data_IF_694300895064
#
_entry.id   IF_694300895064
#
_cell.length_a   1.000
_cell.length_b   1.000
_cell.length_c   1.000
_cell.angle_alpha   90.00
_cell.angle_beta   90.00
_cell.angle_gamma   90.00
#
_symmetry.space_group_name_H-M   'P 1'
#
loop_
_entity.id
_entity.type
_entity.pdbx_description
1 polymer ?
#
# COMPACT_ATOMS: atom_id res chain seq x y z
N UNK A 1 8.00 -15.80 -1.19
CA UNK A 1 7.33 -14.28 -1.33
C UNK A 1 5.65 -14.44 -1.04
N UNK A 2 5.59 -13.28 -0.66
CA UNK A 2 4.04 -13.01 0.32
C UNK A 2 4.05 -11.31 -0.58
N UNK A 3 2.54 -11.35 -0.24
CA UNK A 3 2.08 -9.52 -0.31
C UNK A 3 0.64 -9.92 0.16
N UNK A 4 0.61 -8.97 0.88
CA UNK A 4 -0.66 -8.27 1.86
C UNK A 4 -0.79 -6.87 1.27
N UNK A 5 -2.24 -6.81 1.51
CA UNK A 5 -2.31 -5.32 0.79
C UNK A 5 -4.13 -5.14 1.92
N UNK A 6 -4.01 -3.73 2.60
CA UNK A 6 -4.74 -3.18 3.71
C UNK A 6 -5.27 -2.17 3.43
N UNK A 7 -6.46 -1.57 3.85
CA UNK A 7 -6.47 -0.14 3.97
C UNK A 7 -7.70 -0.05 5.32
N UNK A 8 -7.25 1.48 5.92
CA UNK A 8 -7.94 1.74 7.10
C UNK A 8 -8.44 3.41 7.52
N UNK A 9 -8.59 3.79 7.67
CA UNK A 9 -8.70 5.02 8.55
C UNK A 9 -8.19 6.41 9.14
N UNK A 10 -8.03 7.12 8.99
CA UNK A 10 -6.91 8.07 9.96
C UNK A 10 -7.79 8.52 10.96
N UNK A 11 -7.37 8.88 12.08
CA UNK A 11 -8.36 9.05 13.42
C UNK A 11 -8.21 10.81 13.37
N UNK A 12 -7.64 11.44 13.02
CA UNK A 12 -7.72 13.03 12.44
C UNK A 12 -6.74 13.30 11.18
N UNK A 13 -6.97 14.79 10.49
CA UNK A 13 -6.79 15.46 9.45
C UNK A 13 -4.92 15.33 9.86
N UNK A 14 -4.62 14.13 9.53
CA UNK A 14 -2.76 14.20 9.32
C UNK A 14 -2.19 15.35 8.47
N UNK A 15 -1.05 16.40 8.73
CA UNK A 15 -0.63 17.19 8.58
C UNK A 15 0.59 16.51 7.88
N UNK A 16 1.03 17.20 6.85
CA UNK A 16 2.18 16.98 6.05
C UNK A 16 3.27 16.49 6.63
N UNK A 17 3.79 16.74 7.29
CA UNK A 17 4.90 16.48 8.60
C UNK A 17 4.49 15.01 9.23
N UNK A 18 3.42 15.09 9.69
CA UNK A 18 2.57 13.72 10.14
C UNK A 18 2.65 12.43 9.17
N UNK A 19 2.94 12.51 8.05
CA UNK A 19 2.79 11.92 6.94
C UNK A 19 4.27 11.42 6.64
N UNK A 20 4.93 12.59 6.64
CA UNK A 20 6.54 12.30 6.78
C UNK A 20 7.17 11.20 7.92
N UNK A 21 6.65 11.49 9.19
CA UNK A 21 7.16 10.74 10.19
C UNK A 21 6.81 9.42 9.91
N UNK A 22 5.78 9.20 9.07
CA UNK A 22 4.69 7.60 8.83
C UNK A 22 5.58 7.23 8.13
N UNK A 23 6.78 7.78 6.85
CA UNK A 23 6.94 7.44 5.99
C UNK A 23 8.34 7.17 6.15
N UNK A 24 8.77 7.96 6.84
CA UNK A 24 10.72 7.76 7.46
C UNK A 24 10.82 6.41 8.90
N UNK A 25 9.77 6.21 9.40
CA UNK A 25 9.09 5.04 10.07
C UNK A 25 8.92 3.99 9.39
N UNK A 26 8.33 3.91 8.48
CA UNK A 26 7.97 2.94 7.77
C UNK A 26 9.21 2.50 6.91
N UNK A 27 9.75 2.87 6.06
CA UNK A 27 10.80 3.01 5.43
C UNK A 27 12.30 2.37 5.65
N UNK A 28 12.32 3.13 7.39
CA UNK A 28 13.20 2.30 7.96
C UNK A 28 12.92 0.83 9.21
N UNK A 29 12.01 0.89 9.19
CA UNK A 29 11.00 -0.55 9.98
C UNK A 29 11.24 -1.26 8.62
N UNK A 30 10.66 -1.65 7.63
CA UNK A 30 10.41 -2.11 6.47
C UNK A 30 11.94 -2.14 5.75
N UNK A 31 12.90 -1.83 5.88
CA UNK A 31 14.08 -1.75 5.18
C UNK A 31 14.73 -2.98 6.48
N UNK A 32 14.83 -3.07 7.37
CA UNK A 32 15.02 -3.83 8.72
C UNK A 32 14.78 -5.40 8.48
N UNK A 33 13.58 -5.51 8.04
CA UNK A 33 12.33 -6.30 7.82
C UNK A 33 12.55 -7.04 6.24
N UNK A 34 13.35 -6.38 5.58
CA UNK A 34 13.34 -6.37 3.78
C UNK A 34 12.01 -6.94 3.26
N UNK A 35 11.16 -5.51 3.64
CA UNK A 35 10.41 -5.27 3.30
C UNK A 35 10.35 -4.39 2.08
N UNK A 36 9.44 -4.72 1.26
CA UNK A 36 9.15 -3.66 0.01
C UNK A 36 7.64 -3.14 -0.36
N UNK A 37 7.27 -1.62 -0.78
CA UNK A 37 5.77 -1.58 -0.89
C UNK A 37 5.44 -0.16 -1.24
N UNK A 38 4.10 -0.35 -1.48
CA UNK A 38 3.70 1.57 -1.37
C UNK A 38 2.58 1.71 -0.23
N UNK A 39 2.75 2.95 -0.08
CA UNK A 39 1.68 3.27 1.02
C UNK A 39 0.98 4.80 0.54
N UNK A 40 -0.45 4.76 0.59
CA UNK A 40 -1.18 5.95 -0.18
C UNK A 40 -2.20 6.49 0.76
N UNK A 41 -2.15 7.96 0.63
CA UNK A 41 -2.81 8.27 2.04
C UNK A 41 -3.80 9.37 0.84
N UNK A 42 -5.35 9.23 1.29
CA UNK A 42 -6.24 10.24 0.48
C UNK A 42 -7.41 10.07 1.22
N UNK A 43 -8.14 10.87 1.33
CA UNK A 43 -9.88 11.50 2.03
C UNK A 43 -9.33 10.40 3.48
N UNK A 44 -8.63 10.96 4.46
CA UNK A 44 -8.39 10.35 5.62
C UNK A 44 -8.73 8.62 5.43
N UNK A 45 -8.17 8.26 4.62
CA UNK A 45 -8.11 6.44 4.18
C UNK A 45 -6.22 6.50 4.11
N UNK A 46 -6.26 5.44 4.37
CA UNK A 46 -4.59 4.89 3.81
C UNK A 46 -4.84 3.45 3.12
N UNK A 47 -3.92 3.15 2.13
CA UNK A 47 -4.25 2.34 1.38
C UNK A 47 -2.52 1.87 1.40
N UNK A 48 -2.27 0.18 1.83
CA UNK A 48 -1.28 -0.24 1.52
C UNK A 48 -1.07 -1.32 1.38
N UNK A 49 0.30 -1.91 0.67
CA UNK A 49 0.44 -3.40 0.17
C UNK A 49 2.19 -2.99 0.73
N UNK A 50 2.30 -4.12 1.13
CA UNK A 50 3.73 -4.84 1.67
C UNK A 50 4.20 -6.37 1.10
N UNK A 51 5.23 -6.25 0.86
CA UNK A 51 5.83 -7.75 -0.30
C UNK A 51 7.03 -7.90 0.93
N UNK A 52 7.33 -9.09 0.98
CA UNK A 52 8.14 -9.69 1.58
C UNK A 52 8.17 -11.05 2.49
N UNK A 53 8.94 -11.61 2.98
CA UNK A 53 8.65 -13.08 3.65
C UNK A 53 8.01 -13.19 4.62
N UNK A 54 6.98 -14.48 4.59
CA UNK A 54 5.21 -14.23 5.00
C UNK A 54 5.42 -13.83 6.51
N UNK A 55 6.77 -14.29 7.28
CA UNK A 55 6.30 -13.93 8.43
C UNK A 55 7.03 -12.48 8.97
N UNK A 56 7.82 -11.79 8.06
CA UNK A 56 8.28 -10.70 8.13
C UNK A 56 6.54 -9.61 7.90
N UNK A 57 6.28 -10.10 6.87
CA UNK A 57 5.01 -8.89 6.38
C UNK A 57 3.83 -9.20 7.21
N UNK A 58 3.64 -10.35 8.05
CA UNK A 58 2.83 -10.81 8.98
C UNK A 58 3.56 -9.64 10.41
N UNK A 59 4.55 -9.45 10.70
CA UNK A 59 4.71 -9.12 11.97
C UNK A 59 4.96 -7.65 11.78
N UNK A 60 5.49 -6.52 10.63
CA UNK A 60 4.58 -5.30 10.54
C UNK A 60 3.96 -5.34 10.39
N UNK A 61 2.90 -6.29 9.85
CA UNK A 61 1.10 -6.01 10.07
C UNK A 61 0.57 -5.99 11.16
N UNK A 62 1.09 -6.77 12.00
CA UNK A 62 0.95 -6.90 13.54
C UNK A 62 1.14 -5.48 14.04
N UNK A 63 2.18 -5.22 13.66
CA UNK A 63 2.81 -2.97 14.83
C UNK A 63 2.06 -2.80 13.66
N UNK A 64 1.51 -2.39 12.34
CA UNK A 64 0.70 -1.67 11.80
C UNK A 64 -0.40 -1.41 12.65
N UNK A 65 -1.47 -2.35 12.73
CA UNK A 65 -2.96 -2.47 13.48
C UNK A 65 -2.75 -1.88 15.05
N UNK A 66 -1.52 -1.71 16.07
CA UNK A 66 -1.36 -1.15 17.13
C UNK A 66 -1.39 0.54 16.85
N UNK A 67 -0.83 0.70 15.57
CA UNK A 67 -0.45 2.26 15.44
C UNK A 67 -1.62 3.09 15.42
N UNK A 68 -1.50 3.92 16.88
CA UNK A 68 -2.93 4.91 17.12
C UNK A 68 -3.26 6.42 15.80
N UNK A 69 -2.52 6.30 15.04
CA UNK A 69 -2.66 7.28 13.86
C UNK A 69 -3.95 6.57 13.14
N UNK A 70 -4.34 5.72 12.85
CA UNK A 70 -5.25 4.70 12.49
C UNK A 70 -6.46 3.94 13.30
N UNK A 71 -7.40 3.75 12.26
CA UNK A 71 -8.70 2.73 12.59
C UNK A 71 -9.32 1.85 11.42
N UNK A 72 -10.40 0.91 12.15
CA UNK A 72 -10.85 0.92 10.90
C UNK A 72 -10.19 -0.09 9.71
N UNK A 73 -9.06 -1.06 10.13
CA UNK A 73 -8.10 -1.80 9.48
C UNK A 73 -9.35 -2.81 8.64
N UNK A 74 -8.87 -2.98 7.57
CA UNK A 74 -9.64 -4.48 6.79
C UNK A 74 -8.53 -4.64 5.85
N UNK A 75 -8.12 -6.23 6.06
CA UNK A 75 -7.68 -6.69 4.94
C UNK A 75 -8.45 -6.80 3.84
N UNK A 76 -7.40 -6.33 2.43
CA UNK A 76 -7.90 -6.62 1.56
C UNK A 76 -7.58 -7.36 0.41
N UNK A 77 -6.81 -8.33 0.66
CA UNK A 77 -6.22 -9.32 0.16
C UNK A 77 -4.93 -9.87 0.49
N UNK A 78 -4.68 -10.99 0.54
CA UNK A 78 -2.74 -11.61 0.90
C UNK A 78 -3.26 -13.03 0.48
N UNK A 79 -1.62 -12.88 -0.47
CA UNK A 79 -1.22 -14.18 -1.06
C UNK A 79 -0.30 -14.69 -1.21
N UNK A 80 0.85 -15.59 -1.24
CA UNK A 80 2.02 -16.02 -2.04
C UNK A 80 1.96 -15.74 -3.48
N UNK A 81 2.90 -14.81 -4.18
CA UNK A 81 3.69 -14.17 -5.28
C UNK A 81 4.86 -14.32 -5.42
N UNK A 82 4.63 -14.64 -7.00
CA UNK A 82 5.66 -14.83 -7.30
C UNK A 82 7.12 -14.23 -7.50
N UNK A 83 6.68 -12.52 -7.49
CA UNK A 83 8.14 -11.66 -7.68
C UNK A 83 7.18 -10.23 -6.89
N UNK A 84 8.32 -9.56 -6.31
CA UNK A 84 7.88 -8.20 -5.92
C UNK A 84 7.42 -6.82 -7.33
N UNK A 85 6.43 -6.83 -6.46
CA UNK A 85 6.10 -5.90 -7.52
C UNK A 85 6.78 -4.09 -7.68
N UNK A 86 7.02 -4.07 -6.25
CA UNK A 86 7.90 -3.03 -5.48
C UNK A 86 9.44 -2.57 -5.25
N UNK A 87 10.16 -3.79 -6.00
CA UNK A 87 11.01 -4.05 -5.66
C UNK A 87 12.32 -3.41 -5.53
N UNK A 88 12.19 -1.93 -5.86
CA UNK A 88 13.06 -0.41 -5.75
C UNK A 88 12.75 0.06 -4.49
N UNK A 89 11.04 0.07 -4.34
CA UNK A 89 11.09 1.14 -2.60
C UNK A 89 10.98 0.01 -1.68
N UNK A 90 11.33 0.62 -0.45
CA UNK A 90 11.14 -0.23 1.09
C UNK A 90 9.60 0.01 1.46
N UNK A 91 9.75 1.49 0.93
CA UNK A 91 8.22 1.88 0.96
C UNK A 91 8.08 3.03 -0.05
N UNK A 92 7.18 3.66 -0.72
CA UNK A 92 6.86 4.37 -1.57
C UNK A 92 5.77 5.06 -1.06
N UNK A 93 5.57 6.21 -1.25
CA UNK A 93 4.66 7.25 -0.77
C UNK A 93 4.39 7.79 -1.78
N UNK A 94 2.91 7.74 -2.13
CA UNK A 94 1.49 8.41 -2.47
C UNK A 94 0.75 9.35 -2.08
N UNK A 95 1.58 10.72 -1.90
CA UNK A 95 0.21 11.92 -1.48
C UNK A 95 -0.10 12.63 -2.42
N UNK A 96 -1.79 12.02 -2.62
CA UNK A 96 -2.50 12.58 -4.18
C UNK A 96 -2.44 14.03 -4.16
N UNK A 97 -2.44 14.63 -4.70
CA UNK A 97 -2.80 16.07 -5.76
C UNK A 97 -3.23 16.19 -6.87
N UNK A 98 -3.52 14.91 -7.40
CA UNK A 98 -4.50 14.09 -8.71
C UNK A 98 -5.45 13.42 -8.77
N UNK A 99 -6.11 13.74 -9.67
CA UNK A 99 -7.28 13.13 -10.08
C UNK A 99 -7.06 11.48 -10.09
N UNK A 100 -5.94 10.74 -10.36
CA UNK A 100 -6.03 9.02 -10.08
C UNK A 100 -5.69 8.61 -9.14
N UNK A 101 -5.69 9.14 -7.55
CA UNK A 101 -5.44 8.23 -6.70
C UNK A 101 -6.65 8.00 -5.86
N UNK A 102 -8.19 8.86 -6.68
CA UNK A 102 -9.64 8.32 -5.86
C UNK A 102 -9.46 6.97 -6.91
N UNK A 103 -8.99 6.71 -7.76
CA UNK A 103 -9.11 5.76 -8.76
C UNK A 103 -8.40 4.85 -8.12
N UNK A 104 -7.17 4.97 -8.00
CA UNK A 104 -6.69 3.88 -7.08
C UNK A 104 -7.13 3.17 -5.94
N UNK A 105 -7.62 4.26 -5.10
CA UNK A 105 -8.47 3.63 -3.63
C UNK A 105 -9.73 2.58 -3.99
N UNK A 106 -10.37 3.59 -4.62
CA UNK A 106 -11.81 3.11 -5.29
C UNK A 106 -11.33 1.60 -6.11
N UNK A 107 -10.58 1.26 -6.81
CA UNK A 107 -9.86 0.04 -7.63
C UNK A 107 -9.61 -1.31 -6.80
N UNK A 108 -8.73 -0.33 -5.27
CA UNK A 108 -8.60 -1.41 -3.96
C UNK A 108 -9.57 -1.78 -3.12
N UNK A 109 -10.21 -0.76 -2.92
CA UNK A 109 -11.33 -0.73 -2.09
C UNK A 109 -12.70 -1.79 -2.65
N UNK A 110 -12.49 -1.29 -4.46
CA UNK A 110 -13.90 -2.48 -5.29
C UNK A 110 -12.98 -3.61 -4.93
N UNK A 111 -11.52 -3.97 -4.95
CA UNK A 111 -10.98 -5.41 -5.09
C UNK A 111 -11.25 -6.07 -3.28
N UNK A 112 -11.45 -5.16 -2.74
CA UNK A 112 -11.77 -5.70 -1.02
C UNK A 112 -12.94 -6.26 -1.58
N UNK A 113 -13.77 -5.43 -1.71
CA UNK A 113 -15.46 -6.03 -2.20
C UNK A 113 -15.61 -7.55 -2.83
N UNK A 114 -14.88 -7.45 -3.73
CA UNK A 114 -14.30 -8.60 -4.66
C UNK A 114 -13.44 -9.78 -4.03
N UNK A 115 -12.61 -9.50 -2.83
CA UNK A 115 -11.55 -10.13 -2.66
C UNK A 115 -12.05 -11.89 -2.23
N UNK A 116 -13.63 -11.88 -2.07
CA UNK A 116 -14.22 -13.32 -2.05
C UNK A 116 -13.67 -14.07 -3.40
N UNK A 117 -13.73 -13.60 -4.48
CA UNK A 117 -13.85 -14.59 -5.68
C UNK A 117 -13.37 -14.42 -6.81
N UNK A 118 -12.68 -13.81 -7.37
CA UNK A 118 -11.74 -13.37 -8.31
C UNK A 118 -10.54 -13.28 -8.73
N UNK A 119 -9.36 -14.03 -9.01
CA UNK A 119 -7.68 -13.88 -9.08
C UNK A 119 -7.60 -13.09 -10.87
N UNK A 120 -8.81 -13.54 -11.75
CA UNK A 120 -8.58 -12.84 -12.53
C UNK A 120 -8.72 -11.28 -12.83
N UNK A 121 -9.33 -10.42 -12.14
CA UNK A 121 -10.13 -9.27 -11.93
C UNK A 121 -8.45 -8.49 -11.38
N UNK A 122 -8.06 -9.06 -10.50
CA UNK A 122 -7.09 -8.75 -9.71
C UNK A 122 -5.76 -8.68 -10.89
N UNK A 123 -5.17 -9.58 -11.59
CA UNK A 123 -4.53 -9.47 -12.29
C UNK A 123 -4.50 -8.42 -13.46
N UNK A 124 -5.20 -8.27 -13.95
CA UNK A 124 -6.24 -7.38 -15.29
C UNK A 124 -6.14 -5.79 -13.97
N UNK A 125 -6.13 -5.81 -13.25
CA UNK A 125 -6.18 -4.40 -12.06
C UNK A 125 -4.80 -4.25 -11.83
N UNK A 126 -3.57 -4.98 -11.26
CA UNK A 126 -2.15 -5.07 -11.36
C UNK A 126 -1.33 -4.43 -12.69
N UNK A 127 -2.56 -5.04 -14.07
CA UNK A 127 -1.83 -4.59 -15.27
C UNK A 127 -2.17 -2.97 -14.98
N UNK A 128 -3.15 -2.35 -14.65
CA UNK A 128 -3.65 -1.01 -15.12
C UNK A 128 -2.50 -0.73 -14.02
N UNK A 129 -2.88 -0.72 -12.29
CA UNK A 129 -1.83 0.29 -11.53
C UNK A 129 -0.42 0.00 -12.49
N UNK A 130 0.24 -0.99 -12.85
CA UNK A 130 1.69 -1.33 -13.11
C UNK A 130 1.86 -0.05 -14.00
N UNK A 131 0.94 0.29 -14.93
CA UNK A 131 0.81 1.09 -16.05
C UNK A 131 0.85 2.84 -15.70
N UNK A 132 0.07 2.90 -14.48
CA UNK A 132 0.05 4.40 -14.50
C UNK A 132 1.37 4.94 -13.54
N UNK A 133 2.04 3.66 -12.72
CA UNK A 133 3.17 3.82 -11.95
C UNK A 133 4.46 3.90 -13.34
N UNK A 134 4.29 3.43 -13.97
CA UNK A 134 5.19 2.69 -15.30
C UNK A 134 4.90 4.53 -15.98
N UNK A 135 3.97 5.31 -16.53
CA UNK A 135 3.75 6.42 -17.45
C UNK A 135 4.36 7.92 -16.42
N UNK A 136 4.35 7.74 -14.97
CA UNK A 136 4.98 8.87 -14.54
C UNK A 136 6.77 8.68 -13.70
N UNK A 137 7.33 7.78 -14.99
CA UNK A 137 8.29 7.79 -15.44
C UNK A 137 9.66 8.15 -16.23
N UNK A 138 8.86 8.99 -16.97
CA UNK A 138 8.98 9.70 -17.70
C UNK A 138 9.39 11.28 -17.45
N UNK A 139 10.95 11.13 -16.35
CA UNK A 139 11.58 11.98 -15.97
C UNK A 139 11.61 13.02 -15.06
N UNK A 140 12.71 14.17 -14.75
CA UNK A 140 13.71 14.88 -15.35
C UNK A 140 15.24 14.36 -15.52
N UNK A 141 15.82 15.29 -16.28
CA UNK A 141 16.82 15.66 -16.90
C UNK A 141 17.75 15.52 -15.94
#
# INVERSE_FOLDING_TARGET
MYQLNYHSKSHSDLSSDDLELILEAATTKNKTYNITGCLIYHNHAFVQILEGEKQDVLEIFELIKTDTRHHTIHLLWENTVEKRYFNKWNMAFYRPKDQFASQFVDNLTMLASFSEKSTGSLMSFWGHVRRILDSDTTKPV
#
